data_IF_122917029655
#
_entry.id   IF_122917029655
#
_cell.length_a   1.000
_cell.length_b   1.000
_cell.length_c   1.000
_cell.angle_alpha   90.00
_cell.angle_beta   90.00
_cell.angle_gamma   90.00
#
_symmetry.space_group_name_H-M   'P 1'
#
loop_
_entity.id
_entity.type
_entity.pdbx_description
1 polymer ?
#
# COMPACT_ATOMS: atom_id res chain seq x y z
N UNK A 1 12.56 -4.54 -11.95
CA UNK A 1 10.99 -4.95 -11.02
C UNK A 1 10.45 -3.48 -10.34
N UNK A 2 8.95 -3.42 -10.58
CA UNK A 2 8.47 -2.17 -10.75
C UNK A 2 8.52 -2.00 -9.15
N UNK A 3 7.92 -0.33 -9.01
CA UNK A 3 7.90 -0.25 -7.21
C UNK A 3 6.37 -0.63 -7.16
N UNK A 4 6.01 -1.35 -6.00
CA UNK A 4 5.24 -1.29 -5.54
C UNK A 4 4.17 -0.85 -4.07
N UNK A 5 2.89 -1.19 -3.67
CA UNK A 5 3.15 -0.92 -2.30
C UNK A 5 2.33 -2.39 -2.27
N UNK A 6 2.63 -2.90 -1.02
CA UNK A 6 2.19 -4.00 -0.81
C UNK A 6 0.96 -3.77 0.71
N UNK A 7 -0.22 -4.92 -0.34
CA UNK A 7 -1.47 -5.10 0.50
C UNK A 7 -1.46 -6.22 2.10
N UNK A 8 -0.41 -7.09 1.88
CA UNK A 8 -0.10 -8.08 2.71
C UNK A 8 1.14 -8.29 2.82
N UNK A 9 1.38 -8.75 4.85
CA UNK A 9 2.47 -9.76 4.57
C UNK A 9 2.69 -10.84 3.58
N UNK A 10 4.28 -11.29 3.12
CA UNK A 10 4.26 -12.37 2.55
C UNK A 10 4.20 -13.33 3.28
N UNK A 11 3.37 -14.51 2.67
CA UNK A 11 3.32 -16.25 3.46
C UNK A 11 2.56 -16.91 2.40
N UNK A 12 3.18 -17.90 2.61
CA UNK A 12 2.85 -19.64 2.02
C UNK A 12 1.39 -19.84 1.89
N UNK A 13 1.27 -20.11 0.17
CA UNK A 13 -0.36 -20.25 -0.08
C UNK A 13 0.22 -21.90 -1.08
N UNK A 14 -0.33 -22.91 -0.16
CA UNK A 14 -0.86 -24.37 -0.75
C UNK A 14 -1.86 -24.07 -2.19
N UNK A 15 -1.23 -25.28 -2.94
CA UNK A 15 -1.91 -25.04 -4.51
C UNK A 15 -3.50 -24.97 -4.79
N UNK A 16 -4.32 -26.16 -3.55
CA UNK A 16 -5.60 -25.99 -3.41
C UNK A 16 -6.22 -24.79 -3.16
N UNK A 17 -5.54 -24.09 -2.55
CA UNK A 17 -6.01 -22.43 -1.89
C UNK A 17 -6.41 -21.33 -3.15
N UNK A 18 -5.04 -21.45 -3.90
CA UNK A 18 -4.77 -20.65 -4.64
C UNK A 18 -6.01 -19.93 -5.08
N UNK A 19 -6.78 -20.66 -6.26
CA UNK A 19 -7.78 -20.17 -6.60
C UNK A 19 -9.03 -20.08 -5.73
N UNK A 20 -9.29 -20.52 -4.83
CA UNK A 20 -10.45 -20.43 -4.14
C UNK A 20 -9.71 -18.86 -2.97
N UNK A 21 -8.66 -18.60 -3.09
CA UNK A 21 -8.33 -17.28 -2.13
C UNK A 21 -8.38 -16.13 -3.76
N UNK A 22 -7.57 -16.13 -4.22
CA UNK A 22 -8.14 -15.10 -5.83
C UNK A 22 -9.60 -14.95 -5.97
N UNK A 23 -10.64 -16.01 -6.17
CA UNK A 23 -11.74 -15.75 -6.30
C UNK A 23 -12.37 -15.26 -5.10
N UNK A 24 -11.99 -15.19 -3.95
CA UNK A 24 -12.29 -14.64 -2.32
C UNK A 24 -12.03 -12.54 -2.28
N UNK A 25 -10.49 -12.81 -2.97
CA UNK A 25 -9.87 -11.51 -3.32
C UNK A 25 -10.90 -10.61 -3.97
N UNK A 26 -11.12 -11.63 -5.39
CA UNK A 26 -11.95 -10.77 -6.16
C UNK A 26 -13.50 -10.11 -5.79
N UNK A 27 -13.83 -10.90 -5.09
CA UNK A 27 -15.39 -10.87 -4.69
C UNK A 27 -15.26 -9.72 -3.71
N UNK A 28 -14.14 -9.55 -2.79
CA UNK A 28 -13.98 -8.54 -1.40
C UNK A 28 -13.67 -7.22 -2.33
N UNK A 29 -13.03 -7.09 -3.59
CA UNK A 29 -12.55 -5.79 -4.02
C UNK A 29 -13.80 -5.33 -5.18
N UNK A 30 -14.51 -6.39 -5.31
CA UNK A 30 -15.45 -5.85 -6.18
C UNK A 30 -16.63 -5.43 -5.51
N UNK A 31 -17.26 -5.91 -3.89
CA UNK A 31 -17.99 -5.35 -3.01
C UNK A 31 -17.17 -4.16 -2.53
N UNK A 32 -16.11 -3.97 -2.67
CA UNK A 32 -15.67 -2.49 -1.88
C UNK A 32 -15.72 -1.29 -2.88
N UNK A 33 -15.58 -1.39 -3.99
CA UNK A 33 -15.65 -0.59 -5.19
C UNK A 33 -17.24 -0.16 -5.46
N UNK A 34 -18.44 -1.39 -5.50
CA UNK A 34 -19.73 -0.92 -5.01
C UNK A 34 -20.12 -0.40 -3.90
N UNK A 35 -19.85 -0.45 -2.97
CA UNK A 35 -20.19 0.44 -1.61
C UNK A 35 -19.35 1.35 -1.85
N UNK A 36 -18.15 1.96 -2.51
CA UNK A 36 -17.92 3.36 -2.46
C UNK A 36 -18.79 4.37 -3.92
N UNK A 37 -19.04 3.67 -4.87
CA UNK A 37 -19.49 4.03 -6.08
C UNK A 37 -21.04 4.52 -5.30
N UNK A 38 -21.50 4.06 -4.29
CA UNK A 38 -22.93 4.62 -3.62
C UNK A 38 -22.70 5.41 -2.99
N UNK A 39 -21.54 5.89 -2.37
CA UNK A 39 -21.51 7.28 -1.23
C UNK A 39 -20.88 8.24 -2.06
N UNK A 40 -20.24 8.52 -3.34
CA UNK A 40 -19.98 9.17 -4.10
C UNK A 40 -20.83 9.84 -4.88
N UNK A 41 -21.81 9.76 -5.18
CA UNK A 41 -22.76 10.27 -5.95
C UNK A 41 -24.13 11.64 -5.38
N UNK A 42 -22.77 11.97 -4.31
CA UNK A 42 -23.05 13.46 -3.95
C UNK A 42 -21.86 14.60 -5.00
N UNK A 43 -21.15 14.08 -4.88
CA UNK A 43 -19.61 14.99 -5.61
C UNK A 43 -19.57 14.35 -7.02
N UNK A 44 -19.94 15.34 -8.11
CA UNK A 44 -19.73 15.33 -9.09
C UNK A 44 -18.06 15.21 -10.17
N UNK A 45 -17.16 14.53 -9.23
CA UNK A 45 -15.94 14.29 -9.62
C UNK A 45 -15.88 12.64 -9.33
N UNK A 46 -16.33 11.76 -10.48
CA UNK A 46 -16.10 10.60 -10.62
C UNK A 46 -14.78 9.92 -10.51
N UNK A 47 -13.89 10.18 -9.96
CA UNK A 47 -12.23 10.02 -10.27
C UNK A 47 -12.35 8.78 -9.50
N UNK A 48 -12.35 8.03 -9.33
CA UNK A 48 -11.73 6.46 -9.34
C UNK A 48 -10.12 6.26 -8.50
N UNK A 49 -9.78 7.60 -9.03
CA UNK A 49 -7.90 7.64 -8.96
C UNK A 49 -7.55 8.52 -7.92
N UNK A 50 -7.77 7.49 -6.38
CA UNK A 50 -6.66 8.12 -5.14
C UNK A 50 -5.59 8.18 -5.56
N UNK A 51 -4.97 9.14 -5.47
CA UNK A 51 -3.67 9.83 -5.60
C UNK A 51 -2.76 8.99 -3.89
N UNK A 52 -1.75 8.16 -4.06
CA UNK A 52 -0.84 8.07 -2.81
C UNK A 52 0.29 9.14 -2.78
N UNK A 53 0.14 9.97 -1.84
CA UNK A 53 1.50 10.97 -2.26
C UNK A 53 2.55 10.14 -0.97
N UNK A 54 3.85 9.62 -1.71
CA UNK A 54 4.77 9.36 -0.87
C UNK A 54 5.81 10.11 -0.48
N UNK A 55 6.05 11.16 0.71
CA UNK A 55 7.00 12.14 0.88
C UNK A 55 7.73 12.31 1.89
N UNK A 56 8.14 10.97 2.62
CA UNK A 56 9.20 10.77 3.79
C UNK A 56 9.60 9.76 3.63
N UNK A 57 11.19 9.06 4.13
CA UNK A 57 11.70 8.20 4.09
C UNK A 57 12.18 7.51 5.57
N UNK A 58 11.12 6.04 5.35
CA UNK A 58 11.18 5.55 6.66
C UNK A 58 12.22 4.06 6.50
N UNK A 59 12.76 3.86 7.95
CA UNK A 59 13.55 2.31 8.02
C UNK A 59 12.45 1.56 8.30
N UNK A 60 12.22 0.20 8.19
CA UNK A 60 11.32 -0.67 8.62
C UNK A 60 12.21 -1.32 9.08
N UNK A 61 12.08 -2.49 10.36
CA UNK A 61 12.95 -4.40 9.67
C UNK A 61 11.38 -5.03 10.04
N UNK A 62 11.62 -5.97 9.18
CA UNK A 62 10.77 -7.47 9.39
C UNK A 62 10.67 -7.86 10.45
N UNK A 63 9.55 -9.05 11.18
CA UNK A 63 9.22 -9.37 12.73
C UNK A 63 10.30 -9.91 12.75
N UNK A 64 11.10 -11.01 11.61
CA UNK A 64 12.10 -11.57 12.37
C UNK A 64 12.97 -11.00 12.61
N UNK A 65 13.34 -9.28 12.34
CA UNK A 65 14.60 -8.45 12.32
C UNK A 65 15.73 -9.31 11.29
N UNK A 66 15.39 -9.84 9.99
CA UNK A 66 16.18 -10.93 9.34
C UNK A 66 16.11 -9.52 8.12
N UNK A 67 15.65 -8.65 7.68
CA UNK A 67 15.62 -7.92 6.76
C UNK A 67 15.29 -6.48 7.11
N UNK A 68 15.99 -5.53 6.91
CA UNK A 68 15.78 -4.16 7.08
C UNK A 68 15.92 -3.73 5.63
N UNK A 69 14.50 -2.47 5.63
CA UNK A 69 14.60 -1.78 4.35
C UNK A 69 13.76 -0.46 4.63
N UNK A 70 14.25 0.40 3.07
CA UNK A 70 14.26 1.94 3.29
C UNK A 70 13.03 1.84 2.17
N UNK A 71 12.41 2.68 2.39
CA UNK A 71 10.80 3.04 1.88
C UNK A 71 10.35 3.97 2.00
N UNK A 72 9.87 4.84 1.04
CA UNK A 72 9.01 6.03 1.10
C UNK A 72 7.59 5.81 1.39
N UNK A 73 7.25 6.52 2.23
CA UNK A 73 5.99 6.58 3.18
C UNK A 73 5.12 8.05 2.88
N UNK A 74 3.87 7.85 3.14
CA UNK A 74 3.10 8.85 3.48
C UNK A 74 3.80 9.78 4.38
N UNK A 75 3.85 11.50 4.82
CA UNK A 75 4.00 11.42 5.56
C UNK A 75 2.76 11.72 6.67
N UNK A 76 3.56 11.87 7.88
CA UNK A 76 2.75 11.64 9.16
C UNK A 76 1.78 13.11 9.12
N UNK A 77 0.16 12.64 9.07
CA UNK A 77 -0.80 13.61 9.13
C UNK A 77 -0.92 14.35 10.11
N UNK A 78 0.44 14.22 11.42
CA UNK A 78 0.00 14.76 12.43
C UNK A 78 -1.58 15.26 13.04
N UNK A 79 -1.64 16.22 13.68
CA UNK A 79 -3.19 16.79 14.45
C UNK A 79 -3.96 17.49 12.87
N UNK A 80 -3.73 17.17 11.61
CA UNK A 80 -4.45 17.41 10.42
C UNK A 80 -5.13 16.51 9.92
N UNK A 81 -6.42 16.66 10.45
CA UNK A 81 -7.51 15.95 10.26
C UNK A 81 -7.89 16.38 9.03
N UNK A 82 -7.82 17.05 7.92
CA UNK A 82 -8.28 17.73 7.26
C UNK A 82 -8.15 16.34 5.84
N UNK A 83 -7.41 15.93 5.86
CA UNK A 83 -6.61 14.56 4.91
C UNK A 83 -7.35 13.44 5.05
N UNK A 84 -9.12 13.08 5.34
CA UNK A 84 -9.97 12.82 5.05
C UNK A 84 -10.33 11.68 3.32
N UNK A 85 -9.79 12.41 2.98
CA UNK A 85 -9.81 11.64 1.39
C UNK A 85 -8.34 11.39 0.82
N UNK A 86 -7.47 10.80 1.46
CA UNK A 86 -5.65 10.69 1.23
C UNK A 86 -5.93 9.37 0.46
N UNK A 87 -5.06 8.76 -0.54
CA UNK A 87 -4.49 7.63 -1.23
C UNK A 87 -4.63 6.79 -0.24
N UNK A 88 -3.77 7.31 0.83
CA UNK A 88 -3.33 6.22 1.78
C UNK A 88 -4.65 5.81 2.88
N UNK A 89 -5.59 6.58 3.40
CA UNK A 89 -6.72 5.91 3.44
C UNK A 89 -7.26 4.60 2.24
N UNK A 90 -7.55 5.13 1.17
CA UNK A 90 -7.97 4.13 0.76
C UNK A 90 -7.00 3.03 0.40
N UNK A 91 -5.81 2.90 0.03
CA UNK A 91 -4.49 1.68 1.19
C UNK A 91 -5.06 1.27 1.73
N UNK A 92 -5.20 1.73 3.26
CA UNK A 92 -5.45 1.05 4.29
C UNK A 92 -6.63 0.34 4.45
N UNK A 93 -8.12 1.15 3.43
CA UNK A 93 -9.16 0.05 3.40
C UNK A 93 -8.95 -0.93 2.50
N UNK A 94 -8.38 -1.18 1.85
CA UNK A 94 -7.53 -2.00 0.81
C UNK A 94 -6.93 -3.12 1.65
N UNK A 95 -6.16 -2.62 2.15
CA UNK A 95 -5.52 -3.60 3.48
C UNK A 95 -5.91 -4.39 4.36
N UNK A 96 -7.07 -3.75 5.24
CA UNK A 96 -8.59 -4.30 5.70
C UNK A 96 -9.15 -5.38 4.94
N UNK A 97 -9.70 -5.10 3.76
CA UNK A 97 -9.97 -6.05 2.60
C UNK A 97 -9.53 -7.20 2.53
N UNK A 98 -8.17 -6.90 2.20
CA UNK A 98 -7.32 -8.36 2.23
C UNK A 98 -7.01 -9.04 3.64
N UNK A 99 -6.86 -8.26 4.30
CA UNK A 99 -7.31 -8.77 6.17
C UNK A 99 -8.56 -9.37 6.16
N UNK A 100 -9.57 -9.60 6.06
CA UNK A 100 -10.62 -10.14 5.97
C UNK A 100 -11.00 -11.53 5.33
N UNK A 101 -10.21 -11.18 4.30
CA UNK A 101 -10.11 -12.72 3.22
C UNK A 101 -9.06 -13.61 3.97
N UNK A 102 -8.04 -12.72 4.39
CA UNK A 102 -6.68 -13.78 5.06
C UNK A 102 -6.93 -14.64 6.09
N UNK A 103 -7.95 -14.00 6.67
CA UNK A 103 -8.46 -14.04 8.23
C UNK A 103 -9.25 -15.77 7.51
N UNK A 104 -9.90 -15.45 6.93
CA UNK A 104 -11.36 -16.82 6.28
C UNK A 104 -10.29 -18.21 5.99
N UNK A 105 -8.82 -17.48 5.28
CA UNK A 105 -8.12 -18.78 5.20
C UNK A 105 -7.08 -18.50 6.07
N UNK A 106 -7.16 -18.16 7.20
CA UNK A 106 -6.18 -18.75 8.20
C UNK A 106 -4.50 -17.91 7.84
N UNK A 107 -4.65 -17.02 7.21
CA UNK A 107 -3.33 -16.23 6.41
C UNK A 107 -3.27 -14.97 7.47
N UNK A 108 -1.75 -14.94 7.80
CA UNK A 108 -1.71 -13.76 8.42
C UNK A 108 -1.82 -12.36 8.45
N UNK A 109 -2.34 -11.45 8.86
CA UNK A 109 -3.03 -10.10 8.44
C UNK A 109 -1.85 -9.28 9.06
N UNK A 110 -2.09 -8.11 8.32
CA UNK A 110 -1.31 -6.97 8.53
C UNK A 110 -1.78 -6.25 9.93
N UNK A 111 -0.89 -6.19 11.05
CA UNK A 111 -1.37 -5.64 12.12
C UNK A 111 -1.76 -4.84 12.00
N UNK A 112 -2.85 -4.01 12.99
CA UNK A 112 -3.22 -2.69 12.73
C UNK A 112 -2.97 -1.22 13.15
N UNK A 113 -2.23 -1.68 14.74
CA UNK A 113 -2.16 -1.61 15.57
C UNK A 113 -0.28 -0.78 15.57
N UNK A 114 0.33 0.25 15.87
CA UNK A 114 -0.42 1.71 15.92
C UNK A 114 -0.89 2.11 14.55
N UNK A 115 -0.77 1.63 13.28
CA UNK A 115 -1.33 2.14 12.04
C UNK A 115 -0.74 1.13 11.06
N UNK A 116 -0.70 0.73 10.20
CA UNK A 116 -0.58 0.49 8.82
C UNK A 116 0.19 1.24 7.73
N UNK A 117 1.21 1.72 7.35
CA UNK A 117 1.66 2.93 7.14
C UNK A 117 2.29 2.49 5.84
N UNK A 118 1.19 2.77 5.04
CA UNK A 118 1.46 2.20 3.16
C UNK A 118 2.77 3.39 2.57
N UNK A 119 3.52 2.05 1.83
CA UNK A 119 5.15 2.23 1.39
C UNK A 119 5.03 1.61 0.29
N UNK A 120 6.02 2.18 0.07
CA UNK A 120 6.69 1.44 -1.43
C UNK A 120 8.33 1.26 -0.74
N UNK A 121 8.68 0.19 -0.51
CA UNK A 121 10.04 -0.47 -0.72
C UNK A 121 11.26 -0.20 -1.80
N UNK A 122 12.25 0.14 -1.57
CA UNK A 122 13.35 0.88 -2.87
C UNK A 122 14.55 0.14 -2.47
N UNK A 123 15.04 -0.11 -1.34
CA UNK A 123 16.43 -0.41 -1.00
C UNK A 123 15.96 -1.27 0.78
N UNK A 124 17.05 -2.64 0.57
CA UNK A 124 16.92 -3.80 1.37
C UNK A 124 18.62 -4.12 1.89
N UNK A 125 18.83 -4.88 2.96
CA UNK A 125 19.67 -5.30 3.35
C UNK A 125 19.29 -6.18 4.13
N UNK A 126 20.04 -7.89 4.03
CA UNK A 126 19.70 -8.67 5.25
C UNK A 126 20.47 -8.62 6.63
N UNK A 127 19.64 -8.47 7.36
CA UNK A 127 19.93 -8.73 8.82
C UNK A 127 19.30 -7.43 9.54
N UNK A 128 19.81 -7.24 10.81
CA UNK A 128 19.48 -6.15 10.95
C UNK A 128 19.97 -4.54 10.93
N UNK A 129 19.51 -3.90 10.55
CA UNK A 129 20.69 -2.41 10.19
C UNK A 129 19.38 -1.10 10.53
N UNK A 130 19.25 -1.72 11.11
CA UNK A 130 18.01 -0.33 11.84
C UNK A 130 18.33 0.80 11.80
N UNK A 131 19.78 1.17 13.04
CA UNK A 131 20.36 1.92 13.53
C UNK A 131 21.34 2.92 12.53
N UNK A 132 21.51 1.82 11.90
CA UNK A 132 22.89 2.05 10.47
C UNK A 132 22.12 2.65 9.68
N UNK A 133 21.01 2.45 9.13
CA UNK A 133 19.79 2.74 7.79
C UNK A 133 19.35 4.46 8.21
N UNK A 134 18.97 4.25 9.94
CA UNK A 134 18.27 5.14 10.00
C UNK A 134 19.30 6.43 10.05
N UNK A 135 20.33 6.30 10.25
CA UNK A 135 21.44 7.41 10.61
C UNK A 135 21.95 8.14 9.28
N UNK A 136 21.90 6.86 8.08
CA UNK A 136 21.93 7.32 6.86
C UNK A 136 20.89 7.95 6.20
N UNK A 137 19.76 7.83 6.46
CA UNK A 137 18.33 7.90 5.94
C UNK A 137 18.30 9.64 6.77
N UNK A 138 18.68 9.57 7.65
CA UNK A 138 18.91 10.92 8.33
C UNK A 138 20.12 11.99 7.53
N UNK A 139 21.10 11.86 7.35
CA UNK A 139 21.99 12.63 6.99
C UNK A 139 21.98 12.71 5.37
N UNK A 140 21.31 11.77 4.78
CA UNK A 140 20.69 12.10 3.59
C UNK A 140 19.49 12.94 3.52
N UNK A 141 18.46 13.11 3.93
CA UNK A 141 17.62 14.09 4.60
C UNK A 141 18.29 15.28 4.59
N UNK A 142 18.89 15.28 5.60
CA UNK A 142 19.89 16.73 5.96
C UNK A 142 20.11 17.64 5.08
N UNK A 143 21.34 16.77 4.14
CA UNK A 143 21.65 16.83 3.12
C UNK A 143 20.83 17.47 2.41
N UNK A 144 19.89 17.11 1.76
CA UNK A 144 18.49 17.55 1.00
C UNK A 144 17.95 18.80 1.31
N UNK A 145 17.26 18.59 2.45
CA UNK A 145 17.54 20.36 3.19
C UNK A 145 18.61 21.45 3.04
N UNK A 146 19.58 21.03 3.40
CA UNK A 146 20.66 21.75 2.78
C UNK A 146 21.02 22.39 1.77
N UNK A 147 20.72 21.93 0.48
CA UNK A 147 20.63 21.59 -1.00
C UNK A 147 19.65 22.68 -1.91
N UNK A 148 18.26 22.35 -1.11
CA UNK A 148 17.05 22.67 -0.84
C UNK A 148 16.73 24.37 -0.35
N UNK A 149 16.60 25.15 -0.89
CA UNK A 149 16.47 26.04 0.01
C UNK A 149 15.01 25.88 0.01
N UNK A 150 14.50 26.30 1.38
CA UNK A 150 13.15 25.85 1.79
C UNK A 150 12.48 24.56 1.76
N UNK A 151 11.23 24.23 2.43
CA UNK A 151 10.57 23.37 2.67
C UNK A 151 10.44 21.90 1.27
N UNK A 152 11.33 21.54 1.01
CA UNK A 152 11.73 19.84 -0.14
C UNK A 152 11.04 19.20 0.30
N UNK A 153 10.60 18.05 0.16
CA UNK A 153 10.33 16.80 0.31
C UNK A 153 11.53 15.98 0.00
N UNK A 154 12.33 15.34 0.83
CA UNK A 154 13.07 14.55 0.11
C UNK A 154 12.90 13.37 -0.84
N UNK A 155 11.75 13.20 -0.94
CA UNK A 155 11.31 12.19 -1.57
C UNK A 155 10.13 12.62 -2.13
N UNK A 156 9.72 12.53 -3.56
CA UNK A 156 8.01 12.82 -3.75
C UNK A 156 8.16 11.53 -5.02
N UNK A 157 7.22 10.87 -4.11
CA UNK A 157 6.59 9.42 -5.18
C UNK A 157 4.63 9.76 -5.36
N UNK A 158 4.27 9.82 -6.37
CA UNK A 158 3.18 9.78 -6.82
C UNK A 158 2.29 8.58 -7.29
N UNK A 159 1.83 7.70 -6.49
CA UNK A 159 1.19 6.48 -6.89
C UNK A 159 -0.46 6.38 -7.24
N UNK A 160 -0.80 6.08 -8.46
CA UNK A 160 -2.21 5.85 -8.72
C UNK A 160 -2.40 4.20 -8.03
N UNK A 161 -3.55 4.25 -7.08
CA UNK A 161 -4.30 3.46 -6.71
C UNK A 161 -4.93 2.69 -7.15
N UNK A 162 -4.95 2.26 -8.62
CA UNK A 162 -6.22 1.79 -9.95
C UNK A 162 -6.39 0.41 -9.78
N UNK A 163 -5.43 -0.03 -9.53
CA UNK A 163 -5.11 -1.91 -9.84
C UNK A 163 -4.47 -2.53 -8.85
N UNK A 164 -4.87 -3.98 -8.26
CA UNK A 164 -4.49 -4.47 -7.12
C UNK A 164 -4.47 -5.97 -8.12
N UNK A 165 -2.88 -6.57 -8.05
CA UNK A 165 -2.11 -7.55 -8.37
C UNK A 165 -2.08 -8.40 -7.44
N UNK A 166 -2.21 -10.43 -7.27
CA UNK A 166 -1.59 -10.78 -6.79
C UNK A 166 -0.78 -11.39 -7.30
N UNK A 167 0.27 -11.42 -6.25
CA UNK A 167 1.67 -12.14 -7.13
C UNK A 167 1.78 -13.31 -6.36
N UNK A 168 2.03 -14.66 -6.86
CA UNK A 168 2.44 -16.11 -6.29
C UNK A 168 3.59 -15.73 -7.03
N UNK A 169 4.51 -16.80 -5.94
CA UNK A 169 5.66 -17.37 -6.84
C UNK A 169 5.86 -18.44 -7.74
N UNK A 170 6.60 -18.05 -8.63
CA UNK A 170 6.22 -19.35 -9.72
C UNK A 170 4.52 -18.91 -10.95
N UNK A 171 3.88 -18.39 -10.44
CA UNK A 171 2.77 -17.54 -11.65
C UNK A 171 2.84 -15.83 -11.74
N UNK A 172 2.38 -16.33 -13.13
CA UNK A 172 2.40 -14.37 -13.17
C UNK A 172 1.44 -13.72 -12.54
N UNK A 173 1.99 -12.57 -12.38
CA UNK A 173 0.73 -11.63 -11.64
C UNK A 173 -0.50 -11.54 -12.28
N UNK A 174 -2.14 -12.05 -11.24
CA UNK A 174 -3.02 -11.97 -11.30
C UNK A 174 -3.42 -10.44 -11.07
N UNK A 175 -4.32 -10.43 -12.13
CA UNK A 175 -4.84 -8.73 -11.61
C UNK A 175 -6.32 -9.69 -10.65
N UNK A 176 -6.46 -8.97 -9.94
CA UNK A 176 -7.47 -9.01 -8.89
C UNK A 176 -8.37 -7.75 -9.01
N UNK A 177 -7.93 -6.50 -9.11
CA UNK A 177 -8.79 -5.67 -9.32
C UNK A 177 -8.40 -4.46 -10.25
N UNK A 178 -9.08 -3.83 -10.83
CA UNK A 178 -8.48 -3.01 -11.68
C UNK A 178 -9.90 -1.25 -11.84
N UNK A 179 -10.10 -0.34 -11.45
CA UNK A 179 -10.81 0.52 -11.71
C UNK A 179 -11.29 0.90 -13.27
N UNK A 180 -10.73 0.57 -14.55
CA UNK A 180 -10.74 0.74 -15.54
C UNK A 180 -11.95 -0.82 -16.10
N UNK A 181 -11.73 -1.88 -15.62
CA UNK A 181 -12.80 -2.73 -15.80
C UNK A 181 -13.73 -2.68 -15.51
N UNK A 182 -14.91 -1.44 -15.59
CA UNK A 182 -16.16 -1.51 -15.83
C UNK A 182 -16.80 -1.93 -16.83
N UNK A 183 -17.55 -2.66 -17.23
CA UNK A 183 -18.37 -2.64 -18.41
C UNK A 183 -19.59 -1.34 -18.05
N UNK A 184 -19.78 -1.20 -19.24
CA UNK A 184 -20.51 0.06 -19.72
C UNK A 184 -22.34 -0.52 -18.32
N UNK A 185 -22.72 0.31 -17.93
CA UNK A 185 -23.83 0.35 -17.24
C UNK A 185 -24.99 -0.14 -18.35
N UNK A 186 -25.84 -1.36 -18.08
CA UNK A 186 -26.69 -1.87 -19.15
C UNK A 186 -27.66 -0.63 -19.64
N UNK A 187 -27.86 -0.49 -20.90
CA UNK A 187 -28.91 0.41 -21.37
C UNK A 187 -30.19 -0.13 -21.18
#
# INVERSE_FOLDING_TARGET
>A
DALHVSLSKVFPVRKEQREPYRSQLKASFNAFRINRGRFDSSSSSSSCNALLELRELRVFVNDERTTTFVAACEKDPGDDATLKDSGSERVREMILAVNEVNEQFGFPKYEYEPCVIPHVSFCYADGDWEEEMKRAVEAVVKKRKEEAKEDASVVEITCKTDAVDLCISGWEPMKVFSSESLPPPPI
#
